data_IF_193132355714
#
_entry.id   IF_193132355714
#
_cell.length_a   1.000
_cell.length_b   1.000
_cell.length_c   1.000
_cell.angle_alpha   90.00
_cell.angle_beta   90.00
_cell.angle_gamma   90.00
#
_symmetry.space_group_name_H-M   'P 1'
#
loop_
_entity.id
_entity.type
_entity.pdbx_description
1 polymer ?
#
# COMPACT_ATOMS: atom_id res chain seq x y z
N UNK A 1 -30.53 36.98 30.35
CA UNK A 1 -30.07 37.25 29.95
C UNK A 1 -29.72 36.26 28.15
N UNK A 2 -30.93 37.22 27.16
CA UNK A 2 -30.88 36.46 26.11
C UNK A 2 -29.87 36.03 25.08
N UNK A 3 -29.57 34.96 24.24
CA UNK A 3 -29.03 34.81 22.65
C UNK A 3 -30.28 34.89 21.87
N UNK A 4 -30.44 35.58 21.58
CA UNK A 4 -31.81 36.12 20.41
C UNK A 4 -30.77 36.23 18.94
N UNK A 5 -30.37 34.65 18.66
CA UNK A 5 -30.32 34.74 17.16
C UNK A 5 -31.10 33.53 16.76
N UNK A 6 -31.98 33.20 15.99
CA UNK A 6 -31.96 32.06 15.13
C UNK A 6 -30.93 32.18 14.33
N UNK A 7 -29.69 31.01 14.09
CA UNK A 7 -29.31 30.65 13.17
C UNK A 7 -30.08 30.02 11.86
N UNK A 8 -29.82 31.41 11.16
CA UNK A 8 -30.56 30.73 9.31
C UNK A 8 -29.32 29.71 9.33
N UNK A 9 -29.14 28.47 8.98
CA UNK A 9 -28.59 27.77 8.09
C UNK A 9 -28.69 28.23 6.60
N UNK A 10 -27.54 28.45 5.90
CA UNK A 10 -27.45 28.87 4.86
C UNK A 10 -28.22 27.25 4.00
N UNK A 11 -29.03 28.12 3.63
CA UNK A 11 -29.93 26.82 2.86
C UNK A 11 -28.35 26.69 1.47
N UNK A 12 -27.87 25.98 1.07
CA UNK A 12 -27.40 25.54 -0.44
C UNK A 12 -28.20 26.36 -1.47
N UNK A 13 -28.18 27.04 -2.21
CA UNK A 13 -28.82 27.79 -3.14
C UNK A 13 -29.28 26.38 -3.70
N UNK A 14 -30.46 26.03 -3.81
CA UNK A 14 -31.64 24.97 -4.41
C UNK A 14 -31.58 24.59 -5.68
N UNK A 15 -30.61 25.47 -6.65
CA UNK A 15 -30.32 25.63 -8.11
C UNK A 15 -28.22 25.69 -8.10
N UNK A 16 -27.96 24.81 -6.92
CA UNK A 16 -26.22 24.48 -7.63
C UNK A 16 -26.74 22.92 -8.34
N UNK A 17 -26.42 23.27 -9.44
CA UNK A 17 -26.58 22.69 -10.68
C UNK A 17 -25.97 21.37 -10.05
N UNK A 18 -26.66 19.95 -9.98
CA UNK A 18 -25.82 18.41 -10.20
C UNK A 18 -24.37 18.68 -10.48
N UNK A 19 -23.32 18.61 -9.39
CA UNK A 19 -22.53 18.72 -9.78
C UNK A 19 -22.00 17.58 -11.10
N UNK A 20 -21.39 17.47 -11.85
CA UNK A 20 -21.54 17.21 -13.25
C UNK A 20 -20.87 15.98 -13.24
N UNK A 21 -21.87 14.64 -13.52
CA UNK A 21 -20.92 13.40 -13.37
C UNK A 21 -19.68 13.09 -13.70
N UNK A 22 -18.87 12.81 -12.72
CA UNK A 22 -17.23 13.10 -12.96
C UNK A 22 -16.84 11.71 -13.74
N UNK A 23 -16.37 11.63 -14.71
CA UNK A 23 -15.89 10.03 -15.24
C UNK A 23 -14.52 10.33 -14.21
N UNK A 24 -14.70 8.90 -13.51
CA UNK A 24 -13.64 8.87 -12.49
C UNK A 24 -12.50 8.14 -13.34
N UNK A 25 -12.76 7.46 -14.37
CA UNK A 25 -11.68 6.79 -15.14
C UNK A 25 -10.55 7.84 -16.09
N UNK A 26 -10.73 8.98 -16.32
CA UNK A 26 -9.74 10.54 -17.03
C UNK A 26 -9.03 9.87 -16.11
N UNK A 27 -7.54 9.79 -16.32
CA UNK A 27 -6.51 10.44 -16.06
C UNK A 27 -6.83 11.52 -14.97
N UNK A 28 -6.04 11.98 -14.08
CA UNK A 28 -5.63 13.36 -13.80
C UNK A 28 -3.83 13.07 -14.63
N UNK A 29 -3.74 14.27 -15.38
CA UNK A 29 -2.09 14.75 -15.43
C UNK A 29 -1.70 15.55 -14.53
N UNK A 30 -0.56 15.16 -13.67
CA UNK A 30 -0.08 15.86 -12.96
C UNK A 30 0.51 17.10 -13.33
N UNK A 31 0.78 18.15 -13.25
CA UNK A 31 1.55 20.04 -13.81
C UNK A 31 2.17 19.66 -12.92
N UNK A 32 3.64 19.29 -13.33
CA UNK A 32 4.98 19.86 -13.06
C UNK A 32 4.45 21.64 -12.58
N UNK A 33 3.79 21.97 -11.20
CA UNK A 33 3.40 23.08 -11.47
C UNK A 33 4.47 24.03 -11.11
N UNK A 34 5.28 24.92 -11.36
CA UNK A 34 6.37 26.10 -10.96
C UNK A 34 5.80 26.79 -10.05
N UNK A 35 4.22 27.24 -9.62
CA UNK A 35 4.02 28.19 -9.10
C UNK A 35 4.10 27.98 -6.90
N UNK A 36 4.66 27.03 -6.23
CA UNK A 36 4.75 27.24 -5.31
C UNK A 36 6.47 26.90 -5.07
N UNK A 37 7.42 27.51 -5.08
CA UNK A 37 8.75 27.18 -4.35
C UNK A 37 8.39 25.78 -4.16
N UNK A 38 8.82 24.29 -4.51
CA UNK A 38 9.04 23.37 -3.58
C UNK A 38 9.72 23.62 -2.27
N UNK A 39 10.00 24.08 -1.57
CA UNK A 39 10.49 23.74 -0.18
C UNK A 39 10.19 22.36 -0.78
N UNK A 40 11.34 21.76 -0.84
CA UNK A 40 11.57 20.47 -0.59
C UNK A 40 11.37 20.20 0.86
N UNK A 41 10.65 19.57 1.52
CA UNK A 41 11.17 18.86 2.84
C UNK A 41 12.30 19.38 3.54
N UNK A 42 12.17 20.26 4.59
CA UNK A 42 13.61 20.13 4.85
C UNK A 42 14.11 19.04 5.25
N UNK A 43 15.30 18.45 4.85
CA UNK A 43 16.29 17.50 4.68
C UNK A 43 16.07 16.87 6.45
N UNK A 44 15.52 17.95 7.27
CA UNK A 44 15.98 17.59 8.82
C UNK A 44 14.61 17.14 9.32
N UNK A 45 13.43 17.46 8.71
CA UNK A 45 12.15 16.97 9.03
C UNK A 45 11.66 15.37 9.10
N UNK A 46 12.49 14.69 7.89
CA UNK A 46 12.25 12.96 7.84
C UNK A 46 12.95 11.82 8.92
N UNK A 47 12.56 11.72 9.85
CA UNK A 47 12.17 11.06 10.88
C UNK A 47 12.72 9.79 10.06
N UNK A 48 14.08 9.53 9.78
CA UNK A 48 14.36 8.46 9.27
C UNK A 48 14.09 6.96 10.40
N UNK A 49 13.30 6.83 10.87
CA UNK A 49 12.78 5.32 11.60
C UNK A 49 12.70 4.55 10.58
N UNK A 50 13.35 3.13 10.47
CA UNK A 50 13.22 2.09 9.17
C UNK A 50 11.79 1.81 9.26
N UNK A 51 11.36 1.88 10.28
CA UNK A 51 9.65 1.43 10.18
C UNK A 51 8.92 2.13 9.54
N UNK A 52 8.75 3.28 9.45
CA UNK A 52 7.60 4.41 8.52
C UNK A 52 8.20 4.09 7.23
N UNK A 53 9.07 4.29 6.45
CA UNK A 53 9.15 3.52 5.45
C UNK A 53 8.56 2.30 5.42
N UNK A 54 8.74 1.16 6.08
CA UNK A 54 8.18 0.03 5.81
C UNK A 54 6.97 -0.09 5.97
N UNK A 55 5.90 0.78 6.90
CA UNK A 55 4.48 0.98 7.18
C UNK A 55 4.06 1.17 5.59
N UNK A 56 4.77 2.52 5.20
CA UNK A 56 4.43 2.82 3.89
C UNK A 56 4.65 1.99 2.52
N UNK A 57 5.46 1.35 2.64
CA UNK A 57 5.97 0.46 1.90
C UNK A 57 4.97 -0.97 1.60
N UNK A 58 4.18 -1.31 3.04
CA UNK A 58 3.57 -1.94 2.71
C UNK A 58 2.22 -1.77 3.01
N UNK A 59 1.63 -0.53 3.11
CA UNK A 59 0.36 0.19 2.75
C UNK A 59 0.18 0.47 1.23
N UNK A 60 0.96 1.01 0.40
CA UNK A 60 0.96 0.95 -0.84
C UNK A 60 1.35 -0.69 -1.39
N UNK A 61 1.94 -1.20 -0.90
CA UNK A 61 2.06 -3.22 -1.87
C UNK A 61 0.28 -3.04 -1.72
N UNK A 62 -0.07 -3.77 -0.71
CA UNK A 62 -1.13 -4.04 -0.15
C UNK A 62 -2.38 -3.41 -0.72
N UNK A 63 -2.46 -2.03 -0.57
CA UNK A 63 -3.86 -1.33 -1.36
C UNK A 63 -3.63 -1.44 -2.72
N UNK A 64 -2.56 -1.80 -3.33
CA UNK A 64 -2.26 -1.77 -4.98
C UNK A 64 -2.87 -2.91 -5.13
N UNK A 65 -2.73 -4.10 -4.42
CA UNK A 65 -3.07 -5.60 -4.50
C UNK A 65 -4.87 -5.80 -4.72
N UNK A 66 -4.88 -5.34 -3.25
CA UNK A 66 -6.60 -5.10 -2.78
C UNK A 66 -7.56 -4.02 -3.82
N UNK A 67 -7.17 -3.50 -4.39
CA UNK A 67 -7.52 -2.42 -5.56
C UNK A 67 -8.05 -3.01 -6.66
N UNK A 68 -6.56 -3.25 -6.99
CA UNK A 68 -6.43 -3.87 -8.47
C UNK A 68 -7.22 -4.97 -8.71
N UNK A 69 -7.41 -5.77 -7.56
CA UNK A 69 -8.76 -7.01 -7.77
C UNK A 69 -9.73 -6.40 -7.98
N UNK A 70 -10.44 -5.44 -7.57
CA UNK A 70 -11.52 -4.50 -7.67
C UNK A 70 -11.99 -4.12 -9.03
N UNK A 71 -10.82 -3.92 -9.72
CA UNK A 71 -10.89 -3.21 -11.28
C UNK A 71 -12.10 -2.10 -10.97
N UNK A 72 -11.84 -1.45 -10.51
CA UNK A 72 -12.04 0.00 -10.56
C UNK A 72 -10.66 1.13 -11.18
N UNK A 73 -10.88 1.89 -11.20
CA UNK A 73 -10.05 2.97 -11.25
C UNK A 73 -9.74 3.57 -10.34
N UNK A 74 -8.07 3.49 -9.61
CA UNK A 74 -7.80 3.92 -8.45
C UNK A 74 -6.54 4.59 -8.75
N UNK A 75 -5.80 5.97 -7.81
CA UNK A 75 -4.36 6.27 -7.60
C UNK A 75 -4.18 5.74 -5.97
N UNK A 76 -3.15 5.66 -6.20
CA UNK A 76 -2.30 5.57 -4.45
C UNK A 76 -1.15 6.08 -4.55
N UNK A 77 -0.52 7.05 -4.02
CA UNK A 77 0.31 7.90 -4.44
C UNK A 77 1.06 8.02 -2.39
N UNK A 78 2.51 8.42 -2.41
CA UNK A 78 3.59 8.34 -1.22
C UNK A 78 3.74 9.31 -1.09
N UNK A 79 4.33 10.36 0.05
CA UNK A 79 4.50 11.60 0.04
C UNK A 79 4.29 12.95 -0.96
N UNK A 80 3.01 12.88 -0.84
CA UNK A 80 2.53 14.03 -2.33
C UNK A 80 1.55 14.77 -1.42
N UNK A 81 2.33 16.30 -2.21
CA UNK A 81 1.55 17.38 -1.88
C UNK A 81 0.54 17.66 -1.90
N UNK A 82 -0.31 18.29 -1.19
CA UNK A 82 -1.97 18.71 -1.50
C UNK A 82 -1.99 19.82 -1.51
N UNK A 83 -2.01 21.11 -2.77
CA UNK A 83 -2.42 22.12 -2.96
C UNK A 83 -4.21 22.32 -2.54
N UNK A 84 -4.33 23.46 -1.78
CA UNK A 84 -5.88 23.74 -1.85
C UNK A 84 -5.91 25.51 -1.37
N UNK A 85 -6.96 26.23 -1.68
CA UNK A 85 -7.36 27.62 -0.95
C UNK A 85 -8.33 26.94 -0.07
N UNK A 86 -8.10 27.75 1.40
CA UNK A 86 -8.29 27.47 2.25
C UNK A 86 -10.13 28.32 2.60
N UNK A 87 -11.00 28.63 3.37
CA UNK A 87 -12.15 29.24 3.58
C UNK A 87 -11.67 30.42 3.77
N UNK A 88 -10.40 31.17 3.87
CA UNK A 88 -10.18 32.53 3.82
C UNK A 88 -9.86 32.59 2.59
N UNK A 89 -9.53 31.96 1.20
CA UNK A 89 -8.69 32.42 -0.16
C UNK A 89 -7.54 32.02 0.38
N UNK A 90 -6.44 31.80 1.08
CA UNK A 90 -5.29 31.59 1.47
C UNK A 90 -4.59 30.23 0.69
N UNK A 91 -3.78 30.52 0.20
CA UNK A 91 -3.12 29.27 -0.41
C UNK A 91 -2.71 28.46 0.50
N UNK A 92 -2.58 26.86 0.92
CA UNK A 92 -2.41 26.10 1.95
C UNK A 92 -1.98 25.08 0.97
N UNK A 93 -0.95 24.07 1.27
CA UNK A 93 -0.23 22.89 1.45
C UNK A 93 -0.25 21.77 2.53
N UNK A 94 -0.46 20.60 2.28
CA UNK A 94 -0.76 19.40 3.13
C UNK A 94 -0.27 18.14 2.53
N UNK A 95 1.02 17.97 3.31
CA UNK A 95 1.71 16.33 2.89
C UNK A 95 1.40 15.77 3.19
N UNK A 96 0.51 14.39 2.49
CA UNK A 96 0.16 13.24 2.97
C UNK A 96 0.83 12.24 2.78
N UNK A 97 1.89 11.03 3.49
CA UNK A 97 2.67 10.20 3.41
C UNK A 97 1.68 8.98 2.56
N UNK A 98 0.58 8.63 2.83
CA UNK A 98 0.31 8.06 1.51
C UNK A 98 -1.38 8.34 1.50
N UNK A 99 -1.63 8.48 0.30
CA UNK A 99 -3.11 8.91 0.14
C UNK A 99 -3.66 7.77 -1.16
N UNK A 100 -5.16 7.63 -0.99
CA UNK A 100 -5.70 6.73 -2.21
C UNK A 100 -6.76 6.93 -2.58
N UNK A 101 -6.91 7.39 -4.24
CA UNK A 101 -7.70 8.25 -4.73
C UNK A 101 -8.95 7.47 -5.72
N UNK A 102 -10.04 7.75 -5.49
CA UNK A 102 -10.85 6.50 -6.75
C UNK A 102 -10.80 7.02 -8.15
N UNK A 103 -9.86 7.33 -8.39
CA UNK A 103 -9.17 8.14 -10.03
C UNK A 103 -8.06 7.79 -10.21
N UNK A 104 -7.33 7.43 -11.61
CA UNK A 104 -6.34 7.39 -11.68
C UNK A 104 -5.33 8.96 -11.37
N UNK A 105 -4.12 8.28 -10.84
CA UNK A 105 -3.13 9.73 -11.07
C UNK A 105 -2.05 9.66 -12.32
N UNK A 106 -1.67 10.23 -12.85
CA UNK A 106 -0.21 9.39 -14.01
C UNK A 106 0.59 10.53 -13.92
N UNK A 107 0.67 11.53 -13.27
CA UNK A 107 1.80 12.33 -13.01
C UNK A 107 2.65 12.47 -11.92
N UNK A 108 3.55 12.64 -11.93
CA UNK A 108 4.71 12.54 -10.46
C UNK A 108 4.78 14.17 -9.94
N UNK A 109 4.35 14.26 -8.80
CA UNK A 109 4.06 15.73 -8.13
C UNK A 109 2.86 16.08 -6.89
N UNK A 110 2.95 17.24 -6.88
CA UNK A 110 1.84 17.63 -6.41
C UNK A 110 -0.02 17.99 -6.94
N UNK A 111 -0.76 17.74 -6.12
CA UNK A 111 -1.82 17.63 -6.76
C UNK A 111 -2.38 19.42 -6.02
N UNK A 112 -3.41 19.52 -6.77
CA UNK A 112 -3.85 20.58 -6.27
C UNK A 112 -5.66 20.23 -6.00
N UNK A 113 -6.12 20.70 -5.18
CA UNK A 113 -7.28 20.22 -4.87
C UNK A 113 -9.01 20.35 -5.81
N UNK A 114 -8.44 21.36 -6.60
CA UNK A 114 -9.00 21.98 -7.98
C UNK A 114 -9.07 21.24 -9.01
N UNK A 115 -8.10 20.80 -8.96
CA UNK A 115 -8.04 19.84 -10.14
C UNK A 115 -8.36 18.47 -9.77
N UNK A 116 -9.06 18.18 -8.45
CA UNK A 116 -9.00 16.53 -8.68
C UNK A 116 -10.77 16.69 -9.01
N UNK A 117 -11.06 15.14 -9.45
CA UNK A 117 -12.38 15.12 -9.81
C UNK A 117 -13.55 15.09 -8.52
N UNK A 118 -12.71 14.29 -7.89
CA UNK A 118 -13.01 14.37 -6.33
C UNK A 118 -12.52 14.33 -5.34
N UNK A 119 -13.28 14.60 -3.87
CA UNK A 119 -12.02 14.06 -2.61
C UNK A 119 -11.43 12.77 -2.55
N UNK A 120 -10.32 12.48 -2.30
CA UNK A 120 -9.58 11.03 -1.96
C UNK A 120 -10.45 10.32 -1.24
N UNK A 121 -10.46 9.12 -1.27
CA UNK A 121 -10.95 7.98 -0.30
C UNK A 121 -10.27 8.31 1.08
N UNK A 122 -9.39 7.64 1.08
CA UNK A 122 -8.26 8.08 2.54
C UNK A 122 -7.03 8.57 2.56
N UNK A 123 -6.65 9.01 3.41
CA UNK A 123 -5.05 9.55 3.87
C UNK A 123 -4.84 8.47 4.68
N UNK A 124 -3.37 8.33 5.15
CA UNK A 124 -2.44 7.36 6.21
C UNK A 124 -1.72 8.42 6.70
N UNK A 125 -1.14 8.51 7.58
CA UNK A 125 -0.09 9.20 8.10
C UNK A 125 0.85 8.48 8.96
N UNK A 126 1.97 8.26 9.07
CA UNK A 126 2.82 7.66 10.03
C UNK A 126 3.43 8.58 11.13
N UNK A 127 2.78 8.90 12.25
CA UNK A 127 3.12 9.60 13.12
C UNK A 127 4.42 9.40 13.81
N UNK A 128 5.07 11.10 13.51
CA UNK A 128 6.64 10.94 14.24
C UNK A 128 6.45 12.26 15.01
N UNK A 129 7.66 12.49 16.19
CA UNK A 129 7.58 13.20 17.14
C UNK A 129 7.29 14.63 16.90
N UNK A 130 7.94 14.94 15.33
CA UNK A 130 7.96 16.62 14.78
C UNK A 130 6.64 16.74 14.39
N UNK A 131 5.83 15.53 13.89
CA UNK A 131 4.79 15.93 13.02
C UNK A 131 2.94 15.45 13.64
N UNK A 132 3.06 14.95 14.49
CA UNK A 132 2.22 14.47 15.34
C UNK A 132 1.19 15.38 15.88
N UNK A 133 1.65 16.34 15.94
CA UNK A 133 0.92 17.56 16.63
C UNK A 133 -0.22 17.97 15.58
N UNK A 134 0.25 18.17 14.14
CA UNK A 134 -0.65 18.60 13.25
C UNK A 134 -1.25 17.08 12.82
N UNK A 135 -0.62 16.41 12.39
CA UNK A 135 -1.33 15.15 12.29
C UNK A 135 -2.88 15.41 12.56
N UNK A 136 -2.98 15.03 13.98
CA UNK A 136 -3.90 14.22 15.54
C UNK A 136 -4.82 16.28 15.22
N UNK A 137 -4.48 16.95 14.76
CA UNK A 137 -4.77 18.75 14.60
C UNK A 137 -4.91 18.98 13.30
N UNK A 138 -3.93 20.01 12.70
CA UNK A 138 -4.45 20.79 11.76
C UNK A 138 -4.88 19.85 10.16
N UNK A 139 -3.91 19.29 10.28
CA UNK A 139 -4.02 18.03 8.86
C UNK A 139 -5.47 17.47 8.86
N UNK A 140 -5.72 16.72 9.77
CA UNK A 140 -7.06 16.74 9.93
C UNK A 140 -8.26 16.92 10.01
N UNK A 141 -8.46 18.53 10.10
CA UNK A 141 -8.94 19.61 9.95
C UNK A 141 -8.80 19.75 8.09
N UNK A 142 -8.15 20.15 7.58
CA UNK A 142 -7.50 20.40 6.06
C UNK A 142 -8.22 18.65 5.60
N UNK A 143 -7.99 17.60 5.88
CA UNK A 143 -8.57 16.73 4.91
C UNK A 143 -10.16 16.26 5.23
N UNK A 144 -10.67 16.98 6.55
CA UNK A 144 -12.30 17.11 6.70
C UNK A 144 -12.51 17.75 5.75
N UNK A 145 -12.17 19.25 5.37
CA UNK A 145 -12.46 20.12 4.69
C UNK A 145 -12.30 19.83 3.40
N UNK A 146 -11.74 18.96 3.09
CA UNK A 146 -11.39 18.95 1.46
C UNK A 146 -12.13 18.10 0.84
N UNK A 147 -13.07 16.98 2.08
CA UNK A 147 -14.07 15.93 1.93
C UNK A 147 -13.48 14.24 1.59
N UNK A 148 -11.79 14.02 2.20
CA UNK A 148 -11.67 12.76 2.37
C UNK A 148 -12.31 11.91 3.15
N UNK A 149 -12.85 10.77 2.49
CA UNK A 149 -13.45 10.18 3.34
C UNK A 149 -13.30 9.46 4.68
N UNK A 150 -11.64 8.95 4.78
CA UNK A 150 -11.38 8.11 5.81
C UNK A 150 -9.63 8.73 5.93
N UNK A 151 -9.60 9.54 7.35
CA UNK A 151 -7.98 9.46 7.97
C UNK A 151 -7.70 8.71 8.88
N UNK A 152 -6.44 8.00 8.82
CA UNK A 152 -5.95 7.00 9.45
C UNK A 152 -4.59 7.70 9.65
N UNK A 153 -4.37 7.80 11.62
CA UNK A 153 -3.25 8.13 11.70
C UNK A 153 -2.28 6.61 12.34
N UNK A 154 -1.38 6.25 12.36
CA UNK A 154 -0.25 5.08 12.75
C UNK A 154 0.92 5.63 13.74
N UNK A 155 1.15 4.89 14.59
CA UNK A 155 2.27 5.14 15.43
C UNK A 155 2.84 4.24 15.27
N UNK A 156 4.19 4.49 14.84
CA UNK A 156 5.42 3.43 14.44
C UNK A 156 6.07 2.67 15.63
N UNK A 157 5.60 2.69 16.55
CA UNK A 157 5.90 1.95 17.93
C UNK A 157 7.21 1.41 17.95
N UNK A 158 8.41 1.99 18.46
CA UNK A 158 9.41 0.79 18.48
C UNK A 158 10.02 -0.03 19.90
N UNK A 159 8.69 -0.82 20.07
CA UNK A 159 9.12 -1.41 21.99
C UNK A 159 8.18 -2.99 21.33
N UNK A 160 9.29 -3.73 22.01
CA UNK A 160 8.93 -5.14 22.43
C UNK A 160 7.71 -4.84 23.87
N UNK A 161 7.48 -3.68 24.59
CA UNK A 161 6.03 -4.12 25.60
C UNK A 161 4.93 -3.73 25.07
N UNK A 162 4.49 -4.87 25.40
CA UNK A 162 2.93 -4.91 25.41
C UNK A 162 2.20 -3.51 25.26
N UNK A 163 2.52 -2.93 26.88
CA UNK A 163 2.04 -1.83 27.10
C UNK A 163 2.01 -0.54 26.39
N UNK A 164 3.01 -0.45 26.16
CA UNK A 164 3.18 0.77 25.49
C UNK A 164 2.81 0.77 23.85
N UNK A 165 2.79 -0.76 23.41
CA UNK A 165 1.87 -0.82 22.15
C UNK A 165 0.56 -0.76 22.33
N UNK A 166 -0.30 -0.86 23.40
CA UNK A 166 -1.12 -1.21 23.65
C UNK A 166 -2.17 0.51 23.75
N UNK A 167 -1.06 1.08 24.68
CA UNK A 167 -1.49 2.53 24.66
C UNK A 167 -0.86 3.64 23.77
N UNK A 168 -0.14 3.32 22.88
CA UNK A 168 0.44 3.81 21.70
C UNK A 168 1.94 4.95 22.62
N UNK A 169 3.00 5.19 21.69
CA UNK A 169 4.11 6.22 21.97
C UNK A 169 3.66 7.71 22.31
N UNK A 170 3.47 8.49 20.61
CA UNK A 170 3.37 9.33 20.16
C UNK A 170 1.73 9.44 20.09
N UNK A 171 0.80 8.31 20.05
CA UNK A 171 -0.69 8.70 19.51
C UNK A 171 -1.53 8.53 21.30
N UNK A 172 -2.19 9.40 21.31
CA UNK A 172 -2.97 8.94 22.80
C UNK A 172 -3.78 7.85 23.02
N UNK A 173 -4.81 7.58 22.15
CA UNK A 173 -5.59 6.61 22.35
C UNK A 173 -5.49 4.97 21.34
N UNK A 174 -3.74 5.27 21.47
CA UNK A 174 -3.72 3.92 20.97
C UNK A 174 -2.81 3.72 19.43
N UNK A 175 -2.28 3.07 19.33
CA UNK A 175 -1.32 2.96 17.72
C UNK A 175 -1.75 2.66 16.88
N UNK A 176 -3.13 2.94 16.59
CA UNK A 176 -3.83 2.68 15.63
C UNK A 176 -5.39 3.71 15.53
N UNK A 177 -4.96 4.82 14.84
CA UNK A 177 -6.29 5.81 15.18
C UNK A 177 -6.93 6.07 13.87
N UNK A 178 -8.12 6.18 13.81
CA UNK A 178 -8.78 6.62 12.56
C UNK A 178 -10.02 7.05 12.74
N UNK A 179 -10.28 7.82 11.48
CA UNK A 179 -11.83 8.41 11.51
C UNK A 179 -12.56 8.62 9.81
N UNK A 180 -14.00 9.07 10.25
CA UNK A 180 -14.60 8.68 8.96
C UNK A 180 -15.25 9.95 8.92
N UNK A 181 -15.66 10.77 7.82
CA UNK A 181 -15.92 11.73 7.45
C UNK A 181 -17.40 11.53 7.43
N UNK A 182 -18.17 12.64 8.53
CA UNK A 182 -19.51 12.58 9.01
C UNK A 182 -19.89 14.07 8.97
N UNK A 183 -20.81 14.36 7.78
CA UNK A 183 -21.65 16.14 7.88
C UNK A 183 -20.59 16.82 8.14
N UNK A 184 -19.33 16.94 7.29
CA UNK A 184 -18.01 18.04 7.02
C UNK A 184 -17.54 17.59 8.00
N UNK A 185 -17.39 16.86 9.18
CA UNK A 185 -16.40 16.49 10.11
C UNK A 185 -16.01 15.41 10.62
N UNK A 186 -15.15 14.95 11.23
CA UNK A 186 -14.43 13.81 11.31
C UNK A 186 -15.23 13.00 12.51
N UNK A 187 -15.70 11.84 12.47
CA UNK A 187 -16.28 11.01 13.74
C UNK A 187 -14.98 9.80 13.77
N UNK A 188 -14.77 9.36 14.72
CA UNK A 188 -13.70 8.22 15.27
C UNK A 188 -14.07 7.22 15.01
N UNK A 189 -12.81 6.24 14.20
CA UNK A 189 -13.66 4.73 14.19
C UNK A 189 -13.36 4.21 15.35
N UNK A 190 -14.11 2.94 15.43
CA UNK A 190 -13.35 2.19 16.15
C UNK A 190 -12.21 1.40 15.58
N UNK A 191 -11.01 1.76 16.75
CA UNK A 191 -10.29 0.66 16.73
C UNK A 191 -10.39 -0.11 18.39
N UNK A 192 -10.05 -1.42 18.24
CA UNK A 192 -10.19 -2.63 19.09
C UNK A 192 -8.88 -3.58 19.40
N UNK A 193 -8.46 -3.36 20.54
CA UNK A 193 -6.93 -3.67 21.21
C UNK A 193 -7.30 -5.34 21.64
N UNK A 194 -6.68 -6.49 20.99
CA UNK A 194 -6.89 -7.62 21.51
C UNK A 194 -5.74 -7.65 22.24
N UNK A 195 -5.92 -8.11 23.73
CA UNK A 195 -4.71 -8.42 24.35
C UNK A 195 -3.66 -9.85 24.92
N UNK A 196 -4.52 -10.64 24.40
CA UNK A 196 -4.21 -12.04 23.67
C UNK A 196 -2.84 -12.57 22.90
N UNK A 197 -3.76 -11.38 21.78
CA UNK A 197 -2.89 -11.18 20.10
C UNK A 197 -2.19 -10.17 20.41
N UNK A 198 -2.24 -9.27 20.92
CA UNK A 198 -0.83 -7.93 20.98
C UNK A 198 -1.45 -7.27 19.80
N UNK A 199 -2.79 -7.14 19.75
CA UNK A 199 -3.54 -6.50 17.62
C UNK A 199 -4.41 -5.46 18.56
N UNK A 200 -3.66 -4.01 17.68
CA UNK A 200 -4.84 -3.28 17.21
C UNK A 200 -5.96 -3.62 15.60
N UNK A 201 -6.93 -3.82 15.72
CA UNK A 201 -7.71 -4.11 14.57
C UNK A 201 -8.93 -2.51 14.16
N UNK A 202 -9.10 -2.32 12.54
CA UNK A 202 -9.69 -1.61 12.71
C UNK A 202 -10.24 -1.75 11.69
N UNK A 203 -11.83 -1.36 11.26
CA UNK A 203 -12.62 -2.07 9.56
C UNK A 203 -12.38 -0.19 9.16
N UNK A 204 -12.49 -0.35 7.34
CA UNK A 204 -12.14 0.56 6.96
C UNK A 204 -13.33 0.02 5.99
N UNK A 205 -14.32 0.96 5.71
CA UNK A 205 -15.86 0.83 5.07
C UNK A 205 -15.47 1.68 3.84
N UNK A 206 -14.59 2.60 3.70
CA UNK A 206 -14.31 3.17 2.51
C UNK A 206 -13.30 2.23 1.30
N UNK A 207 -12.40 1.37 2.20
CA UNK A 207 -11.41 0.58 1.27
C UNK A 207 -11.98 -0.81 1.93
N UNK A 208 -13.47 -1.14 2.54
CA UNK A 208 -14.28 -2.20 2.43
C UNK A 208 -13.24 -3.29 3.37
N UNK A 209 -11.99 -3.26 3.86
CA UNK A 209 -10.52 -4.11 4.78
C UNK A 209 -10.59 -4.06 5.98
N UNK A 210 -9.97 -4.92 6.64
CA UNK A 210 -9.69 -5.26 7.85
C UNK A 210 -8.19 -4.67 7.84
N UNK A 211 -7.80 -3.68 8.83
CA UNK A 211 -6.70 -3.21 9.10
C UNK A 211 -6.64 -3.76 10.49
N UNK A 212 -4.80 -4.66 10.36
CA UNK A 212 -4.29 -5.40 11.83
C UNK A 212 -3.51 -4.14 12.19
N UNK A 213 -2.98 -4.22 13.26
CA UNK A 213 -1.08 -4.15 13.64
C UNK A 213 -1.16 -4.58 14.93
N UNK A 214 -0.20 -5.47 14.37
CA UNK A 214 0.14 -6.57 15.16
C UNK A 214 2.32 -6.69 15.52
N UNK A 215 1.91 -6.36 17.38
CA UNK A 215 3.19 -5.96 17.91
C UNK A 215 4.41 -6.67 17.45
N UNK A 216 3.99 -8.50 17.32
CA UNK A 216 4.99 -9.51 17.06
C UNK A 216 5.35 -9.40 15.46
N UNK A 217 4.97 -8.54 14.77
CA UNK A 217 5.66 -7.66 13.86
C UNK A 217 6.49 -6.63 13.63
N UNK A 218 5.64 -6.03 14.68
CA UNK A 218 6.90 -4.35 15.32
C UNK A 218 8.22 -4.86 15.26
N UNK A 219 8.52 -6.12 15.92
CA UNK A 219 9.45 -6.57 16.55
C UNK A 219 10.46 -7.47 15.29
N UNK A 220 10.43 -7.31 14.15
CA UNK A 220 10.81 -8.02 13.27
C UNK A 220 11.27 -6.62 12.42
N UNK A 221 12.49 -6.29 11.83
CA UNK A 221 12.99 -5.24 11.21
C UNK A 221 12.29 -4.50 10.14
N UNK A 222 11.45 -5.56 9.52
CA UNK A 222 11.13 -5.40 7.92
C UNK A 222 9.46 -5.01 7.05
N UNK A 223 8.89 -4.80 8.61
CA UNK A 223 7.01 -4.55 7.94
C UNK A 223 6.50 -3.98 8.82
N UNK A 224 7.09 -3.32 9.98
CA UNK A 224 6.29 -2.39 10.47
C UNK A 224 4.92 -2.50 11.25
N UNK A 225 4.60 -3.49 11.16
CA UNK A 225 3.48 -4.58 12.11
C UNK A 225 2.12 -4.18 11.41
N UNK A 226 2.08 -3.37 10.39
CA UNK A 226 0.58 -3.35 9.70
C UNK A 226 0.73 -4.38 8.68
N UNK A 227 -1.05 -5.03 8.79
CA UNK A 227 -1.62 -5.94 7.91
C UNK A 227 -2.81 -5.51 7.11
N UNK A 228 -2.92 -5.72 6.15
CA UNK A 228 -4.50 -5.33 5.42
C UNK A 228 -4.81 -6.87 5.41
N UNK A 229 -6.18 -7.21 6.12
CA UNK A 229 -6.99 -8.50 5.73
C UNK A 229 -7.79 -8.31 4.38
N UNK A 230 -7.05 -9.30 3.60
CA UNK A 230 -8.24 -9.10 2.52
C UNK A 230 -9.89 -10.13 2.84
N UNK A 231 -10.41 -8.83 2.37
CA UNK A 231 -11.97 -9.30 3.01
C UNK A 231 -12.53 -10.84 1.75
N UNK A 232 -11.82 -11.09 1.02
CA UNK A 232 -12.37 -12.13 -0.20
C UNK A 232 -11.74 -13.87 0.62
N UNK A 233 -10.72 -13.47 1.02
CA UNK A 233 -9.69 -14.89 1.74
C UNK A 233 -9.88 -14.79 3.14
N UNK A 234 -10.16 -13.29 3.88
CA UNK A 234 -10.10 -13.71 5.31
C UNK A 234 -8.74 -13.38 5.62
N UNK A 235 -7.65 -13.53 5.51
CA UNK A 235 -6.31 -13.39 5.09
C UNK A 235 -5.35 -12.51 5.27
N UNK A 236 -4.38 -11.85 5.54
CA UNK A 236 -3.42 -11.00 5.92
C UNK A 236 -2.71 -10.98 4.58
N UNK A 237 -3.10 -9.89 3.97
CA UNK A 237 -2.38 -9.58 2.50
C UNK A 237 -0.51 -9.89 3.02
N UNK A 238 0.39 -10.87 2.36
CA UNK A 238 1.13 -11.02 2.61
C UNK A 238 2.51 -9.65 2.29
N UNK A 239 3.18 -9.42 3.20
CA UNK A 239 4.40 -7.92 2.82
C UNK A 239 4.84 -8.71 0.91
N UNK A 240 5.65 -7.64 0.41
CA UNK A 240 6.36 -8.14 -0.65
C UNK A 240 7.37 -9.40 -1.23
N UNK A 241 8.20 -8.72 0.58
CA UNK A 241 9.35 -9.78 0.91
C UNK A 241 8.43 -11.48 0.65
N UNK A 242 7.37 -11.21 1.87
CA UNK A 242 7.18 -12.80 1.69
C UNK A 242 6.70 -13.64 0.34
N UNK A 243 6.29 -11.93 -0.37
CA UNK A 243 5.02 -12.52 -1.72
C UNK A 243 6.58 -13.14 -2.51
N UNK A 244 7.89 -12.30 -2.43
CA UNK A 244 8.79 -12.84 -3.02
C UNK A 244 9.41 -14.34 -2.88
N UNK A 245 9.86 -14.75 -1.39
CA UNK A 245 9.78 -15.84 -0.80
C UNK A 245 9.27 -16.93 -1.10
N UNK A 246 7.72 -16.73 -1.80
CA UNK A 246 6.81 -17.65 -1.41
C UNK A 246 7.05 -17.73 -3.41
N UNK A 247 7.00 -17.04 -3.85
CA UNK A 247 7.58 -17.02 -6.00
C UNK A 247 8.81 -17.77 -5.50
N UNK A 248 10.21 -17.76 -4.61
CA UNK A 248 10.75 -18.44 -4.90
C UNK A 248 10.98 -19.89 -4.72
N UNK A 249 9.93 -19.67 -3.74
CA UNK A 249 9.55 -21.13 -2.90
C UNK A 249 8.78 -22.18 -3.98
N UNK A 250 7.61 -21.77 -4.10
CA UNK A 250 6.95 -22.43 -5.86
C UNK A 250 8.04 -21.87 -6.80
N UNK A 251 9.00 -21.49 -7.34
CA UNK A 251 9.99 -21.56 -8.25
C UNK A 251 10.34 -22.83 -8.26
N UNK A 252 11.30 -23.45 -7.11
CA UNK A 252 11.99 -24.26 -6.43
C UNK A 252 11.21 -25.42 -6.29
N UNK A 253 9.80 -25.41 -6.00
CA UNK A 253 8.93 -26.35 -6.17
C UNK A 253 8.57 -27.51 -7.56
N UNK A 254 8.40 -26.30 -8.55
CA UNK A 254 8.30 -26.18 -9.40
C UNK A 254 9.80 -26.61 -10.43
N UNK A 255 10.25 -26.08 -10.19
CA UNK A 255 11.87 -26.96 -10.34
C UNK A 255 12.20 -28.17 -10.36
N UNK A 256 11.63 -28.29 -8.79
CA UNK A 256 11.91 -29.92 -8.32
C UNK A 256 11.08 -31.03 -9.56
N UNK A 257 9.99 -30.92 -9.52
CA UNK A 257 9.01 -31.17 -10.06
C UNK A 257 9.41 -31.38 -11.91
N UNK A 258 10.17 -30.69 -12.36
CA UNK A 258 10.55 -30.63 -13.60
C UNK A 258 11.91 -31.19 -13.50
N UNK A 259 12.74 -31.36 -12.84
CA UNK A 259 13.74 -32.35 -12.38
C UNK A 259 13.12 -33.80 -12.40
N UNK A 260 12.01 -34.21 -11.28
CA UNK A 260 11.90 -35.73 -11.38
C UNK A 260 10.95 -36.00 -12.23
N UNK A 261 10.29 -35.02 -13.29
CA UNK A 261 9.65 -35.82 -14.58
C UNK A 261 10.83 -36.29 -15.15
N UNK A 262 11.92 -35.46 -15.62
CA UNK A 262 12.92 -35.19 -16.25
C UNK A 262 13.81 -37.01 -15.81
N UNK A 263 14.17 -37.43 -14.35
CA UNK A 263 14.43 -38.58 -13.79
C UNK A 263 13.74 -39.47 -14.50
N UNK A 264 12.17 -39.41 -14.44
CA UNK A 264 11.64 -40.40 -14.71
C UNK A 264 11.51 -40.98 -16.35
N UNK A 265 11.72 -39.79 -16.65
CA UNK A 265 11.67 -39.89 -18.48
C UNK A 265 13.30 -40.45 -18.63
N UNK A 266 14.46 -39.97 -18.40
CA UNK A 266 15.90 -39.67 -19.13
C UNK A 266 16.41 -40.35 -18.66
N UNK A 267 16.65 -40.30 -16.99
CA UNK A 267 17.15 -41.27 -15.91
C UNK A 267 18.04 -40.24 -15.12
N UNK A 268 18.12 -40.35 -13.86
CA UNK A 268 18.78 -39.76 -12.78
C UNK A 268 19.37 -38.33 -13.18
N UNK A 269 20.61 -39.27 -13.99
CA UNK A 269 21.58 -38.32 -14.70
C UNK A 269 20.93 -36.92 -14.83
N UNK A 270 20.24 -37.09 -15.75
CA UNK A 270 19.76 -35.96 -16.13
C UNK A 270 18.82 -34.76 -15.31
N UNK A 271 18.69 -35.72 -14.75
CA UNK A 271 17.38 -34.82 -13.31
C UNK A 271 18.58 -33.82 -13.03
N UNK A 272 19.62 -35.02 -12.29
CA UNK A 272 20.83 -34.30 -11.69
C UNK A 272 21.23 -32.82 -11.92
N UNK A 273 21.57 -32.96 -13.85
CA UNK A 273 22.25 -32.10 -14.00
C UNK A 273 20.92 -31.07 -14.68
N UNK A 274 19.55 -31.05 -14.81
CA UNK A 274 18.62 -30.44 -14.49
C UNK A 274 18.55 -28.99 -13.16
N UNK A 275 18.94 -29.99 -12.55
CA UNK A 275 18.99 -29.33 -10.87
C UNK A 275 20.27 -28.44 -10.37
N UNK A 276 21.29 -28.76 -10.96
CA UNK A 276 22.32 -27.84 -11.24
C UNK A 276 22.47 -26.91 -11.66
N UNK A 277 21.64 -26.76 -13.63
CA UNK A 277 21.39 -25.47 -14.10
C UNK A 277 20.34 -24.62 -13.47
N UNK A 278 19.17 -24.94 -13.31
CA UNK A 278 18.27 -24.44 -12.61
C UNK A 278 18.64 -23.01 -11.93
N UNK A 279 19.72 -23.40 -10.55
CA UNK A 279 19.98 -22.01 -9.85
C UNK A 279 21.29 -20.94 -10.85
N UNK A 280 21.87 -21.35 -11.55
CA UNK A 280 23.00 -20.71 -12.28
C UNK A 280 22.26 -19.79 -12.99
N UNK A 281 20.85 -19.79 -13.32
CA UNK A 281 20.56 -19.66 -14.26
C UNK A 281 19.42 -18.40 -14.05
N UNK A 282 19.73 -16.65 -14.42
CA UNK A 282 18.96 -15.35 -14.53
C UNK A 282 17.43 -15.41 -15.04
N UNK A 283 17.34 -16.45 -15.66
CA UNK A 283 15.99 -17.16 -16.31
C UNK A 283 15.43 -17.69 -15.44
N UNK A 284 13.72 -16.81 -15.54
CA UNK A 284 12.81 -17.61 -14.60
C UNK A 284 12.16 -19.10 -14.68
N UNK A 285 11.44 -19.90 -14.10
CA UNK A 285 11.48 -20.96 -14.06
C UNK A 285 10.60 -21.50 -15.47
N UNK A 286 10.92 -22.44 -15.90
CA UNK A 286 9.86 -22.90 -17.38
C UNK A 286 8.57 -23.46 -17.20
N UNK A 287 7.90 -22.55 -18.08
CA UNK A 287 6.27 -22.90 -17.97
C UNK A 287 5.88 -24.34 -18.53
N UNK A 288 4.34 -24.38 -17.76
CA UNK A 288 4.12 -26.00 -18.39
C UNK A 288 4.57 -26.84 -19.79
N UNK A 289 3.79 -25.58 -20.61
CA UNK A 289 3.85 -25.40 -21.91
C UNK A 289 5.43 -26.15 -22.54
N UNK A 290 6.44 -25.03 -22.17
CA UNK A 290 7.98 -25.16 -22.52
C UNK A 290 8.54 -26.68 -22.04
N UNK A 291 8.13 -27.25 -20.90
CA UNK A 291 8.78 -28.40 -19.96
C UNK A 291 7.51 -29.06 -20.92
N UNK A 292 6.65 -29.19 -20.97
CA UNK A 292 5.55 -30.37 -21.92
C UNK A 292 6.87 -30.02 -23.66
N UNK A 293 6.70 -29.19 -24.06
CA UNK A 293 8.14 -29.02 -25.46
C UNK A 293 9.50 -29.93 -24.95
N UNK A 294 10.12 -29.74 -24.22
CA UNK A 294 11.46 -30.36 -24.08
C UNK A 294 10.88 -31.61 -23.69
N UNK A 295 10.16 -32.19 -22.90
CA UNK A 295 9.78 -33.34 -22.67
C UNK A 295 9.55 -34.58 -23.72
N UNK A 296 9.12 -33.79 -24.94
CA UNK A 296 8.98 -34.52 -26.54
C UNK A 296 10.08 -34.67 -27.11
N UNK A 297 11.39 -34.37 -26.75
CA UNK A 297 12.87 -34.91 -26.83
C UNK A 297 12.69 -35.86 -27.13
N UNK A 298 13.69 -36.71 -28.08
CA UNK A 298 13.97 -37.85 -28.22
C UNK A 298 14.79 -38.73 -27.38
N UNK A 299 15.65 -37.71 -26.87
CA UNK A 299 17.12 -38.01 -26.37
C UNK A 299 17.52 -37.00 -25.11
N UNK A 300 18.10 -37.51 -24.05
CA UNK A 300 18.16 -36.80 -22.74
C UNK A 300 18.95 -35.72 -23.16
N UNK A 301 20.07 -35.76 -24.05
CA UNK A 301 21.16 -34.75 -24.78
C UNK A 301 19.96 -33.82 -25.38
N UNK A 302 19.35 -33.88 -26.19
CA UNK A 302 18.15 -33.06 -26.61
C UNK A 302 17.48 -32.06 -25.71
N UNK A 303 17.18 -32.93 -24.39
CA UNK A 303 16.72 -32.34 -23.59
C UNK A 303 17.36 -31.51 -22.92
N UNK A 304 18.47 -31.81 -22.77
CA UNK A 304 19.93 -30.72 -21.73
C UNK A 304 19.78 -29.60 -22.98
N UNK A 305 19.96 -29.68 -23.95
CA UNK A 305 20.34 -28.89 -25.36
C UNK A 305 18.98 -27.81 -25.12
N UNK A 306 18.30 -27.89 -25.14
CA UNK A 306 16.89 -27.59 -24.65
C UNK A 306 17.05 -26.43 -23.32
N UNK A 307 17.03 -27.46 -22.44
CA UNK A 307 17.12 -26.36 -21.06
C UNK A 307 17.99 -25.57 -21.25
N UNK A 308 19.61 -26.55 -21.56
CA UNK A 308 20.67 -25.11 -21.51
C UNK A 308 20.46 -23.75 -22.28
N UNK A 309 19.77 -24.00 -23.69
CA UNK A 309 19.37 -22.67 -24.56
C UNK A 309 18.73 -22.13 -23.70
N UNK A 310 17.60 -22.37 -23.27
CA UNK A 310 16.72 -21.39 -22.24
C UNK A 310 17.14 -20.50 -21.24
N UNK A 311 18.22 -21.71 -20.32
CA UNK A 311 18.57 -21.15 -19.25
C UNK A 311 19.99 -20.02 -19.71
N UNK A 312 20.29 -19.79 -20.70
CA UNK A 312 21.23 -18.94 -21.54
C UNK A 312 22.58 -20.02 -20.72
N UNK A 313 22.83 -21.36 -20.72
CA UNK A 313 23.90 -21.49 -20.48
C UNK A 313 24.75 -22.06 -21.80
N UNK A 314 26.14 -21.80 -21.79
CA UNK A 314 26.82 -22.72 -22.40
C UNK A 314 27.28 -24.13 -22.40
N UNK A 315 27.60 -25.30 -23.37
CA UNK A 315 27.90 -26.56 -23.28
C UNK A 315 29.41 -26.81 -22.70
N UNK A 316 30.05 -25.45 -22.13
CA UNK A 316 31.09 -25.23 -21.41
C UNK A 316 31.16 -25.70 -20.13
N UNK A 317 29.98 -25.27 -19.27
CA UNK A 317 29.58 -25.23 -17.88
C UNK A 317 29.45 -26.22 -17.41
N UNK A 318 30.20 -27.38 -18.02
CA UNK A 318 29.53 -28.70 -16.90
C UNK A 318 30.41 -28.75 -15.74
#
# INVERSE_FOLDING_TARGET
>A
MGISEVWTVQTEPQNAARAPSVDLSIPIPSWNTPEYPAEWPGSDEMPTVPRHVHILNYLLTALYHLLKQRGRPFGIEQDIGLHFVDSEGHGQRCDSDLIVMPFPNEGHGSLRRQDMPCPPDCVFEVASPSTVHRDLGIKKEWYAWMGVREYWVLDPVDSEDPARFASGILLPDGSLMGWRLERGRYAPLASVWDAAAHTWSAHSAVLDCKLLFVQALHGRELDGGIRIVDPETGKPIPHAREMHGRMAEKDAEIAGMVATLATVRYGEATGDELQRMMPLSLAPVPNLRLVQAWMAASSSEEFLDLARQYFGLSASER
#
